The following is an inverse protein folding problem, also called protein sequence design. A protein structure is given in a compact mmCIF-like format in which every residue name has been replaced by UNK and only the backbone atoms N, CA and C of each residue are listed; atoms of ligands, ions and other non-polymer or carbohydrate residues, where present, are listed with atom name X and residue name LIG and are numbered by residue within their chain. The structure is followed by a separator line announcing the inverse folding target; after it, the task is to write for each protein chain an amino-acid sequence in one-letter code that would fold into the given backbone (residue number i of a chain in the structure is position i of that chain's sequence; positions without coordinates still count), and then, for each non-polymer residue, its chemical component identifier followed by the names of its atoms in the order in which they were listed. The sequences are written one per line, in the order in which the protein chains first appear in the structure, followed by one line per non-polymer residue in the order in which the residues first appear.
data_IF_125750002296
#
_entry.id   IF_125750002296
#
_cell.length_a   1.000
_cell.length_b   1.000
_cell.length_c   1.000
_cell.angle_alpha   90.00
_cell.angle_beta   90.00
_cell.angle_gamma   90.00
#
_symmetry.space_group_name_H-M   'P 1'
#
loop_
_entity.id
_entity.type
_entity.pdbx_description
1 polymer ?
#
# COMPACT_ATOMS: atom_id res chain seq x y z
N UNK A 1 43.07 19.67 17.17
CA UNK A 1 42.95 18.76 18.32
C UNK A 1 40.96 19.50 18.35
N UNK A 2 40.33 19.92 18.03
CA UNK A 2 39.54 20.82 18.11
C UNK A 2 38.44 20.70 17.22
N UNK A 3 38.88 20.07 16.11
CA UNK A 3 37.75 19.97 14.59
C UNK A 3 37.90 18.31 14.70
N UNK A 4 38.16 17.37 15.12
CA UNK A 4 38.11 15.39 15.29
C UNK A 4 36.99 15.87 16.18
N UNK A 5 37.20 15.98 17.36
CA UNK A 5 36.18 16.06 18.58
C UNK A 5 34.49 16.36 17.84
N UNK A 6 34.66 17.62 17.02
CA UNK A 6 33.04 18.06 16.48
C UNK A 6 32.63 16.87 15.36
N UNK A 7 33.51 16.67 14.48
CA UNK A 7 33.04 15.66 13.73
C UNK A 7 32.90 14.20 14.00
N UNK A 8 33.31 13.69 14.82
CA UNK A 8 33.49 12.73 15.69
C UNK A 8 31.81 12.51 16.37
N UNK A 9 31.73 13.44 16.92
CA UNK A 9 30.33 14.23 17.62
C UNK A 9 29.10 14.00 17.08
N UNK A 10 29.13 15.29 15.57
CA UNK A 10 28.23 15.02 14.48
C UNK A 10 27.81 13.56 14.01
N UNK A 11 29.27 12.69 13.57
CA UNK A 11 28.31 11.30 12.89
C UNK A 11 27.88 10.42 13.91
N UNK A 12 28.52 10.10 15.21
CA UNK A 12 27.81 9.47 16.26
C UNK A 12 26.24 9.95 16.43
N UNK A 13 25.67 11.47 16.36
CA UNK A 13 24.32 12.12 16.38
C UNK A 13 23.57 11.25 15.28
N UNK A 14 24.24 11.93 13.81
CA UNK A 14 23.58 11.07 12.60
C UNK A 14 23.33 9.55 12.45
N UNK A 15 24.14 9.01 13.18
CA UNK A 15 24.06 7.65 13.39
C UNK A 15 23.08 7.07 14.13
N UNK A 16 23.17 7.76 15.23
CA UNK A 16 21.92 7.44 16.16
C UNK A 16 20.26 8.26 15.70
N UNK A 17 20.53 9.21 14.52
CA UNK A 17 19.21 9.60 13.86
C UNK A 17 18.56 8.63 13.06
N UNK A 18 19.77 8.29 12.29
CA UNK A 18 19.36 6.74 11.39
C UNK A 18 19.32 5.76 11.69
N UNK A 19 19.87 5.30 13.16
CA UNK A 19 19.19 4.01 14.02
C UNK A 19 17.87 3.86 14.06
N UNK A 20 17.04 4.92 14.74
CA UNK A 20 15.70 5.62 15.09
C UNK A 20 14.80 5.83 14.08
N UNK A 21 15.59 5.93 12.58
CA UNK A 21 14.60 5.82 11.40
C UNK A 21 14.60 4.39 11.19
N UNK A 22 15.46 3.79 11.40
CA UNK A 22 15.54 1.88 10.80
C UNK A 22 14.50 1.61 11.87
N UNK A 23 15.04 1.34 12.95
CA UNK A 23 14.03 0.74 13.96
C UNK A 23 12.23 0.78 13.73
N UNK A 24 12.11 2.85 13.29
CA UNK A 24 11.00 2.80 12.87
C UNK A 24 10.48 2.35 11.59
N UNK A 25 11.02 2.02 11.27
CA UNK A 25 10.66 1.59 9.41
C UNK A 25 10.45 -0.12 10.15
N UNK A 26 11.20 -0.75 10.70
CA UNK A 26 11.65 -2.63 10.96
C UNK A 26 10.12 -2.47 11.79
N UNK A 27 9.93 -1.75 12.47
CA UNK A 27 8.36 -1.53 13.45
C UNK A 27 7.52 -1.85 12.57
N UNK A 28 6.97 -0.80 11.54
CA UNK A 28 5.91 -0.34 10.54
C UNK A 28 5.81 -1.58 9.73
N UNK A 29 7.22 -2.45 9.25
CA UNK A 29 7.17 -3.53 8.07
C UNK A 29 6.57 -4.56 9.08
N UNK A 30 6.75 -4.55 10.46
CA UNK A 30 6.13 -5.98 11.22
C UNK A 30 4.74 -5.66 11.38
N UNK A 31 3.66 -4.54 11.44
CA UNK A 31 3.02 -3.95 11.68
C UNK A 31 1.71 -4.45 10.60
N UNK A 32 2.86 -3.81 9.07
CA UNK A 32 2.19 -4.17 7.97
C UNK A 32 2.26 -5.88 7.31
N UNK A 33 3.23 -6.44 8.15
CA UNK A 33 2.72 -8.07 7.76
C UNK A 33 1.54 -8.83 8.11
N UNK A 34 1.30 -8.43 9.57
CA UNK A 34 0.69 -8.69 10.40
C UNK A 34 -0.61 -7.88 9.74
N UNK A 35 -1.08 -6.77 9.47
CA UNK A 35 -1.80 -6.59 8.62
C UNK A 35 -2.33 -7.25 6.73
N UNK A 36 -1.51 -7.61 6.34
CA UNK A 36 -1.55 -7.85 5.11
C UNK A 36 -1.70 -9.83 5.53
N UNK A 37 -1.37 -10.30 6.31
CA UNK A 37 -1.85 -11.71 6.86
C UNK A 37 -3.17 -11.85 7.54
N UNK A 38 -3.92 -10.59 8.43
CA UNK A 38 -5.36 -10.60 8.65
C UNK A 38 -6.24 -10.49 7.28
N UNK A 39 -5.85 -9.40 6.51
CA UNK A 39 -6.53 -9.28 5.23
C UNK A 39 -6.01 -10.71 4.58
N UNK A 40 -5.63 -11.35 4.76
CA UNK A 40 -5.53 -12.60 3.38
C UNK A 40 -5.96 -13.76 4.10
N UNK A 41 -6.24 -14.05 5.83
CA UNK A 41 -7.44 -14.65 5.78
C UNK A 41 -9.07 -14.22 5.76
N UNK A 42 -9.28 -12.42 5.83
CA UNK A 42 -10.57 -12.68 5.09
C UNK A 42 -10.82 -13.07 3.89
N UNK A 43 -10.19 -12.35 3.22
CA UNK A 43 -9.80 -13.20 1.34
C UNK A 43 -10.22 -15.07 1.37
N UNK A 44 -9.53 -15.69 2.58
CA UNK A 44 -10.08 -17.23 2.34
C UNK A 44 -10.68 -17.57 3.23
N UNK A 45 -11.64 -16.81 4.04
CA UNK A 45 -13.09 -16.67 4.92
C UNK A 45 -14.13 -16.46 3.51
N UNK A 46 -13.97 -15.10 2.21
CA UNK A 46 -14.27 -14.93 1.68
C UNK A 46 -14.93 -16.19 0.98
N UNK A 47 -13.59 -16.37 0.29
CA UNK A 47 -13.65 -17.57 -1.07
C UNK A 47 -14.38 -19.03 -0.21
N UNK A 48 -13.78 -19.54 1.12
CA UNK A 48 -14.91 -20.56 1.84
C UNK A 48 -16.05 -20.81 2.13
N UNK A 49 -16.74 -19.09 2.06
CA UNK A 49 -18.23 -18.87 2.06
C UNK A 49 -18.77 -18.80 0.25
N UNK A 50 -17.83 -19.14 -0.82
CA UNK A 50 -18.56 -19.16 -1.96
C UNK A 50 -18.07 -17.83 -2.86
N UNK A 51 -17.58 -16.64 -2.58
CA UNK A 51 -17.87 -15.48 -2.90
C UNK A 51 -15.82 -15.40 -4.04
N UNK A 52 -16.42 -14.41 -5.11
CA UNK A 52 -14.98 -14.71 -5.71
C UNK A 52 -14.19 -13.49 -5.34
N UNK A 53 -13.15 -13.91 -5.10
CA UNK A 53 -11.86 -13.36 -4.53
C UNK A 53 -10.73 -12.24 -5.13
N UNK A 54 -10.98 -12.60 -6.80
CA UNK A 54 -10.86 -11.97 -7.20
C UNK A 54 -11.69 -10.51 -8.22
N UNK A 55 -12.90 -11.07 -8.03
CA UNK A 55 -13.67 -9.59 -7.87
C UNK A 55 -13.98 -8.94 -6.93
N UNK A 56 -13.78 -9.07 -5.88
CA UNK A 56 -14.19 -8.60 -4.62
C UNK A 56 -12.39 -7.32 -4.29
N UNK A 57 -11.58 -8.55 -4.57
CA UNK A 57 -10.15 -6.99 -4.85
C UNK A 57 -10.58 -6.23 -5.95
N UNK A 58 -11.10 -6.30 -6.73
CA UNK A 58 -11.28 -5.40 -7.77
C UNK A 58 -12.13 -4.14 -6.94
N UNK A 59 -13.36 -5.02 -6.32
CA UNK A 59 -14.17 -3.43 -5.78
C UNK A 59 -13.30 -2.85 -4.76
N UNK A 60 -12.54 -3.01 -4.40
CA UNK A 60 -11.28 -2.87 -3.15
C UNK A 60 -10.54 -1.50 -3.72
N UNK A 61 -10.14 -2.28 -4.92
CA UNK A 61 -9.22 -1.13 -5.22
C UNK A 61 -10.09 -0.06 -6.23
N UNK A 62 -11.07 -0.06 -6.66
CA UNK A 62 -12.52 0.50 -7.23
C UNK A 62 -12.66 2.22 -6.24
N UNK A 63 -13.00 1.03 -4.83
CA UNK A 63 -13.30 2.12 -3.92
C UNK A 63 -12.49 2.54 -3.28
N UNK A 64 -11.30 2.68 -3.70
CA UNK A 64 -10.02 3.53 -3.04
C UNK A 64 -10.00 4.75 -4.40
N UNK A 65 -10.61 4.58 -5.00
CA UNK A 65 -10.27 5.53 -5.91
C UNK A 65 -11.62 6.46 -5.80
N UNK A 66 -11.53 8.51 -6.11
CA UNK A 66 -12.79 9.58 -5.33
C UNK A 66 -13.64 9.28 -6.73
N UNK A 67 -14.98 9.32 -6.50
CA UNK A 67 -16.21 8.96 -6.88
C UNK A 67 -15.70 9.74 -8.47
N UNK A 68 -15.68 10.52 -8.50
CA UNK A 68 -15.72 11.61 -10.07
C UNK A 68 -14.07 10.62 -10.89
N UNK A 69 -13.32 10.42 -10.32
CA UNK A 69 -12.11 9.39 -11.02
C UNK A 69 -12.47 8.06 -11.52
N UNK A 70 -13.05 7.79 -10.64
CA UNK A 70 -14.09 6.18 -11.27
C UNK A 70 -15.36 6.56 -12.52
N UNK A 71 -16.50 7.56 -11.90
CA UNK A 71 -17.58 7.35 -13.13
C UNK A 71 -15.94 7.81 -14.66
N UNK A 72 -15.63 8.75 -14.09
CA UNK A 72 -14.58 9.07 -15.84
C UNK A 72 -13.84 8.20 -16.45
N UNK A 73 -13.45 6.72 -15.77
CA UNK A 73 -12.71 5.86 -16.34
C UNK A 73 -14.27 5.39 -16.54
N UNK A 74 -14.68 4.77 -16.28
CA UNK A 74 -16.27 3.81 -16.36
C UNK A 74 -16.53 4.30 -17.57
N UNK A 75 -17.15 6.49 -18.09
CA UNK A 75 -17.32 6.56 -19.05
C UNK A 75 -16.09 6.40 -20.46
N UNK A 76 -14.93 6.19 -20.00
CA UNK A 76 -14.35 6.16 -20.86
C UNK A 76 -14.04 4.61 -21.60
N UNK A 77 -14.11 3.48 -20.77
CA UNK A 77 -14.59 2.28 -20.73
C UNK A 77 -15.48 1.60 -21.25
N UNK A 78 -16.41 2.35 -21.15
CA UNK A 78 -18.30 2.16 -21.77
C UNK A 78 -17.72 2.78 -23.00
N UNK A 79 -17.36 4.07 -23.62
CA UNK A 79 -17.12 4.64 -24.87
C UNK A 79 -15.98 3.89 -25.61
N UNK A 80 -15.01 3.13 -25.18
CA UNK A 80 -14.05 1.76 -25.86
C UNK A 80 -14.88 0.60 -26.29
N UNK A 81 -15.84 0.01 -25.06
CA UNK A 81 -16.89 -1.20 -25.26
C UNK A 81 -17.37 -1.07 -26.40
N UNK A 82 -18.53 -0.12 -26.86
CA UNK A 82 -19.17 0.38 -27.74
C UNK A 82 -18.60 0.42 -28.96
N UNK A 83 -17.05 1.01 -28.85
CA UNK A 83 -16.45 1.30 -30.21
C UNK A 83 -16.15 0.24 -30.31
N UNK A 84 -15.32 -1.21 -29.77
CA UNK A 84 -15.41 -2.46 -30.01
C UNK A 84 -16.25 -3.30 -30.30
N UNK A 85 -17.75 -2.60 -30.21
CA UNK A 85 -18.73 -3.87 -29.67
C UNK A 85 -19.34 -4.74 -29.02
N UNK A 86 -18.92 -4.75 -27.72
CA UNK A 86 -18.63 -5.33 -26.76
C UNK A 86 -19.52 -4.80 -25.61
N UNK A 87 -20.83 -4.59 -26.45
CA UNK A 87 -22.45 -4.49 -25.30
C UNK A 87 -22.95 -5.69 -24.76
#
# INVERSE_FOLDING_TARGET
MADDITTETADTVAAGQLRAFIERVERLEEDKKTISEDIKEVYAEMKANGFDTKAVRSIVRLRKKDQAERQEEEAMIDLYKAALGME
#
